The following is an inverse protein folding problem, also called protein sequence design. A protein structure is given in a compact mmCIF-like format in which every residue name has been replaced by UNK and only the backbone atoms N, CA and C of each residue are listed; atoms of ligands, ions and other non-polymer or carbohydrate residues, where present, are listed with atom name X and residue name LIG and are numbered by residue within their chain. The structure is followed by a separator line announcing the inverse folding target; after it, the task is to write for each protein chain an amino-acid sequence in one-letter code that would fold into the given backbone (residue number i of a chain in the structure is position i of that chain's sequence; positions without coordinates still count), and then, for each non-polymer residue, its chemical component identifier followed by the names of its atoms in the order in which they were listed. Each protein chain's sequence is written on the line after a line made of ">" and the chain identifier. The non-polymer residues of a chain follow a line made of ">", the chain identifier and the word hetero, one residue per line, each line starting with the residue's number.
data_IF_075882380406
#
_entry.id   IF_075882380406
#
_cell.length_a   1.000
_cell.length_b   1.000
_cell.length_c   1.000
_cell.angle_alpha   90.00
_cell.angle_beta   90.00
_cell.angle_gamma   90.00
#
_symmetry.space_group_name_H-M   'P 1'
#
loop_
_entity.id
_entity.type
_entity.pdbx_description
1 polymer ?
#
# COMPACT_ATOMS: atom_id res chain seq x y z
N UNK A 1 28.85 -44.21 0.47
CA UNK A 1 27.92 -44.16 1.32
C UNK A 1 27.60 -43.30 2.15
N UNK A 2 26.72 -42.04 1.62
CA UNK A 2 25.69 -41.47 2.44
C UNK A 2 26.17 -40.29 2.97
N UNK A 3 27.68 -39.07 3.11
CA UNK A 3 27.14 -38.05 3.84
C UNK A 3 27.22 -36.36 3.04
N UNK A 4 26.47 -36.92 2.04
CA UNK A 4 26.27 -34.90 0.97
C UNK A 4 24.91 -34.81 1.02
N UNK A 5 24.41 -35.01 2.34
CA UNK A 5 22.56 -34.68 2.37
C UNK A 5 22.59 -34.26 4.08
N UNK A 6 23.51 -33.89 4.95
CA UNK A 6 22.84 -33.49 6.15
C UNK A 6 23.19 -32.13 6.59
N UNK A 7 23.69 -31.29 5.77
CA UNK A 7 24.31 -30.07 6.58
C UNK A 7 23.24 -28.65 5.05
N UNK A 8 21.93 -29.06 5.54
CA UNK A 8 21.16 -27.90 4.71
C UNK A 8 20.64 -27.73 6.31
N UNK A 9 20.99 -26.61 6.92
CA UNK A 9 20.10 -26.08 8.01
C UNK A 9 18.71 -25.67 7.54
N UNK A 10 17.64 -26.69 8.73
CA UNK A 10 16.50 -27.10 8.31
C UNK A 10 15.64 -25.76 8.96
N UNK A 11 15.95 -24.24 8.64
CA UNK A 11 15.66 -23.20 8.19
C UNK A 11 14.30 -23.21 7.12
N UNK A 12 13.21 -24.19 7.45
CA UNK A 12 12.20 -23.97 7.21
C UNK A 12 11.74 -22.11 7.01
N UNK A 13 12.49 -21.51 6.14
CA UNK A 13 11.83 -20.18 5.99
C UNK A 13 10.34 -20.11 5.90
N UNK A 14 9.68 -20.12 7.10
CA UNK A 14 8.26 -20.10 6.81
C UNK A 14 8.01 -18.55 6.43
N UNK A 15 8.05 -18.46 4.84
CA UNK A 15 7.74 -17.36 4.08
C UNK A 15 6.25 -17.22 4.28
N UNK A 16 5.87 -16.05 4.53
CA UNK A 16 4.43 -15.78 4.49
C UNK A 16 4.27 -14.99 3.05
N UNK A 17 2.75 -14.51 2.54
CA UNK A 17 3.00 -13.71 1.62
C UNK A 17 1.82 -12.95 1.73
N UNK A 18 1.90 -11.84 1.91
CA UNK A 18 0.95 -10.69 2.14
C UNK A 18 0.36 -9.94 0.91
N UNK A 19 -1.06 -10.78 0.28
CA UNK A 19 -1.58 -10.12 -0.81
C UNK A 19 -1.96 -9.30 -1.02
N UNK A 20 -1.58 -8.81 -2.10
CA UNK A 20 -1.68 -7.35 -2.70
C UNK A 20 -2.99 -7.33 -3.74
N UNK A 21 -3.53 -6.17 -3.98
CA UNK A 21 -4.95 -6.15 -5.00
C UNK A 21 -4.62 -5.24 -6.41
N UNK A 22 -3.22 -4.59 -6.09
CA UNK A 22 -2.94 -4.18 -7.56
C UNK A 22 -0.70 -3.81 -7.43
N UNK A 23 -0.60 -4.18 -8.49
CA UNK A 23 1.27 -3.37 -8.72
C UNK A 23 1.28 -2.39 -7.91
N UNK A 24 0.65 -1.20 -7.93
CA UNK A 24 1.43 0.02 -7.11
C UNK A 24 1.27 -0.60 -5.88
N UNK A 25 0.03 -1.26 -5.26
CA UNK A 25 0.11 -1.32 -3.74
C UNK A 25 1.60 -2.25 -3.50
N UNK A 26 1.94 -3.21 -4.20
CA UNK A 26 3.09 -4.32 -3.86
C UNK A 26 3.78 -3.37 -3.66
N UNK A 27 3.97 -2.12 -4.86
CA UNK A 27 5.28 -1.01 -5.03
C UNK A 27 5.55 -0.49 -3.21
N UNK A 28 4.52 0.22 -2.97
CA UNK A 28 4.22 1.09 -1.67
C UNK A 28 4.47 0.52 -0.71
N UNK A 29 4.03 -1.43 -0.51
CA UNK A 29 4.04 -1.59 0.65
C UNK A 29 5.53 -2.37 0.58
N UNK A 30 6.58 -2.31 -0.49
CA UNK A 30 7.82 -3.38 -0.49
C UNK A 30 8.84 -1.60 -0.36
N UNK A 31 8.43 -0.67 -0.65
CA UNK A 31 8.99 0.84 0.16
C UNK A 31 9.10 0.82 1.56
N UNK A 32 7.80 0.95 1.98
CA UNK A 32 7.49 0.53 3.57
C UNK A 32 8.08 -0.34 3.92
N UNK A 33 8.61 -1.34 3.90
CA UNK A 33 9.16 -2.81 4.60
C UNK A 33 10.49 -2.53 4.15
N UNK A 34 10.95 -2.06 3.51
CA UNK A 34 12.19 -1.90 3.03
C UNK A 34 13.05 -0.50 3.98
N UNK A 35 12.12 0.77 4.29
CA UNK A 35 12.39 1.39 5.23
C UNK A 35 12.51 1.35 6.85
N UNK A 36 11.70 0.18 6.82
CA UNK A 36 11.67 -0.46 7.96
C UNK A 36 12.98 -1.95 8.40
N UNK A 37 13.58 -1.73 7.29
CA UNK A 37 14.69 -2.68 7.21
C UNK A 37 14.32 -4.07 7.26
N UNK A 38 13.11 -4.64 6.82
CA UNK A 38 12.51 -5.89 7.05
C UNK A 38 13.01 -6.44 5.69
N UNK A 39 13.08 -7.58 5.60
CA UNK A 39 13.59 -8.02 4.53
C UNK A 39 12.52 -8.90 3.49
N UNK A 40 11.91 -8.48 2.84
CA UNK A 40 11.36 -8.62 1.97
C UNK A 40 11.43 -8.78 0.21
N UNK A 41 10.98 -9.89 -0.40
CA UNK A 41 10.72 -10.43 -1.54
C UNK A 41 9.65 -9.69 -2.72
N UNK A 42 9.19 -9.41 -3.47
CA UNK A 42 8.44 -9.02 -4.71
C UNK A 42 8.22 -10.25 -5.48
N UNK A 43 7.30 -11.11 -4.97
CA UNK A 43 6.77 -12.11 -6.03
C UNK A 43 6.08 -11.49 -7.07
N UNK A 44 6.81 -11.25 -8.18
CA UNK A 44 6.94 -11.25 -9.59
C UNK A 44 5.80 -12.15 -10.24
N UNK A 45 5.01 -11.23 -10.87
CA UNK A 45 4.34 -12.23 -11.58
C UNK A 45 4.42 -12.01 -12.97
N UNK A 46 4.31 -12.25 -14.35
CA UNK A 46 4.53 -12.23 -15.30
C UNK A 46 2.98 -11.29 -16.16
N UNK A 47 3.61 -10.23 -16.86
CA UNK A 47 2.35 -9.34 -17.12
C UNK A 47 0.93 -9.81 -17.46
N UNK A 48 0.31 -9.45 -16.50
CA UNK A 48 -1.31 -9.54 -16.52
C UNK A 48 -2.14 -10.17 -15.74
N UNK A 49 -1.27 -11.39 -14.73
CA UNK A 49 -1.86 -12.19 -13.98
C UNK A 49 -1.66 -11.76 -12.38
N UNK A 50 -2.71 -11.75 -11.69
CA UNK A 50 -2.41 -12.37 -10.02
C UNK A 50 -2.45 -13.43 -9.68
N UNK A 51 -1.83 -13.55 -8.58
CA UNK A 51 -2.12 -12.61 -7.37
C UNK A 51 -0.30 -11.74 -7.05
N UNK A 52 -0.48 -10.11 -7.19
CA UNK A 52 0.66 -9.51 -6.52
C UNK A 52 0.47 -9.73 -4.94
N UNK A 53 1.70 -10.08 -4.75
CA UNK A 53 2.50 -10.49 -3.00
C UNK A 53 3.93 -10.40 -2.89
N UNK A 54 3.74 -10.13 -1.06
CA UNK A 54 4.96 -9.69 -0.90
C UNK A 54 5.41 -11.19 0.15
N UNK A 55 6.61 -11.71 -0.21
CA UNK A 55 7.07 -12.57 0.62
C UNK A 55 7.39 -11.49 1.62
N UNK A 56 7.27 -12.62 2.89
CA UNK A 56 7.99 -11.66 4.39
C UNK A 56 8.94 -13.19 5.12
N UNK A 57 9.70 -13.03 5.81
CA UNK A 57 9.50 -14.49 6.94
C UNK A 57 8.86 -14.18 7.68
N UNK A 58 8.33 -14.83 7.92
CA UNK A 58 6.93 -15.72 9.31
C UNK A 58 7.77 -14.86 10.38
N UNK A 59 8.64 -14.59 10.93
CA UNK A 59 9.11 -13.90 11.83
C UNK A 59 9.09 -12.08 12.11
N UNK A 60 8.93 -11.78 10.62
CA UNK A 60 8.80 -10.68 10.73
C UNK A 60 7.01 -10.03 10.06
N UNK A 61 6.71 -11.03 10.26
CA UNK A 61 4.91 -10.77 9.83
C UNK A 61 4.26 -10.16 10.15
N UNK A 62 4.32 -10.18 11.71
CA UNK A 62 3.70 -9.59 12.46
C UNK A 62 4.20 -7.69 12.79
N UNK A 63 5.17 -7.70 12.47
CA UNK A 63 6.22 -6.40 12.18
C UNK A 63 6.29 -5.79 10.76
N UNK A 64 5.66 -6.58 9.68
CA UNK A 64 5.02 -6.02 8.40
C UNK A 64 3.70 -5.63 8.11
N UNK A 65 3.02 -6.15 8.73
CA UNK A 65 1.65 -5.95 9.14
C UNK A 65 1.26 -4.81 9.53
N UNK A 66 1.84 -4.70 10.63
CA UNK A 66 2.07 -3.57 12.05
C UNK A 66 2.64 -1.96 11.00
N UNK A 67 3.85 -2.27 10.34
CA UNK A 67 4.18 -1.42 9.43
C UNK A 67 2.83 -1.00 8.17
N UNK A 68 2.74 -1.59 7.33
CA UNK A 68 1.26 -1.73 6.43
C UNK A 68 0.18 -1.24 7.08
N UNK A 69 -0.77 -1.47 8.33
CA UNK A 69 -1.60 -0.68 9.00
C UNK A 69 -1.37 0.71 9.42
N UNK A 70 -0.02 1.09 9.77
CA UNK A 70 0.06 2.18 9.90
C UNK A 70 0.31 3.22 8.81
N UNK A 71 0.84 2.56 7.59
CA UNK A 71 1.01 3.49 6.32
C UNK A 71 -0.40 3.38 5.42
N UNK A 72 -1.09 2.56 6.18
CA UNK A 72 -2.98 2.34 5.96
C UNK A 72 -3.59 2.95 6.51
N UNK A 73 -3.51 3.60 7.93
CA UNK A 73 -3.80 4.88 8.72
C UNK A 73 -3.63 5.66 8.56
N UNK A 74 -2.16 6.06 8.09
CA UNK A 74 -1.29 7.59 7.90
C UNK A 74 -1.55 7.84 6.47
N UNK A 75 -2.11 7.30 5.33
CA UNK A 75 -2.26 7.44 3.73
C UNK A 75 -3.98 6.80 3.37
N UNK A 76 -4.74 6.69 5.22
CA UNK A 76 -6.05 6.50 4.95
C UNK A 76 -6.66 8.38 5.29
N UNK A 77 -6.27 9.07 4.88
CA UNK A 77 -6.20 10.82 5.00
C UNK A 77 -6.60 10.46 3.36
N UNK A 78 -7.93 10.42 3.13
CA UNK A 78 -9.01 10.32 2.19
C UNK A 78 -8.25 10.40 1.02
N UNK A 79 -9.22 9.33 0.12
CA UNK A 79 -9.53 9.20 -1.55
C UNK A 79 -10.15 10.54 -1.48
N UNK A 80 -10.09 11.31 -1.53
CA UNK A 80 -10.56 12.87 -2.37
C UNK A 80 -9.99 12.61 -3.87
N UNK A 81 -9.07 11.88 -4.00
CA UNK A 81 -8.66 11.79 -5.33
C UNK A 81 -8.79 10.53 -5.99
N UNK A 82 -10.63 10.57 -6.09
CA UNK A 82 -10.44 9.41 -7.15
C UNK A 82 -10.41 9.51 -8.33
N UNK A 83 -9.70 8.80 -9.42
CA UNK A 83 -9.84 8.98 -10.66
C UNK A 83 -10.76 8.44 -11.16
N UNK A 84 -12.04 9.84 -11.97
CA UNK A 84 -13.22 9.09 -12.42
C UNK A 84 -12.64 8.34 -13.62
N UNK A 85 -12.95 7.07 -13.93
CA UNK A 85 -12.02 6.48 -15.24
C UNK A 85 -12.41 6.79 -16.95
N UNK A 86 -13.43 8.25 -16.62
CA UNK A 86 -13.82 8.37 -18.05
C UNK A 86 -14.22 9.52 -18.86
N UNK A 87 -13.44 10.63 -17.66
CA UNK A 87 -12.37 11.93 -18.18
C UNK A 87 -11.58 12.36 -17.96
N UNK A 88 -10.66 12.69 -18.26
CA UNK A 88 -8.99 13.08 -17.66
C UNK A 88 -9.08 14.01 -16.60
N UNK A 89 -10.21 14.52 -16.13
CA UNK A 89 -10.40 15.41 -14.92
C UNK A 89 -10.52 15.02 -13.35
N UNK A 90 -8.92 15.35 -12.98
CA UNK A 90 -8.67 15.11 -11.42
C UNK A 90 -10.16 15.60 -10.33
N UNK A 91 -11.22 14.97 -9.87
CA UNK A 91 -11.96 15.60 -8.97
C UNK A 91 -11.65 16.02 -7.85
N UNK A 92 -11.18 17.00 -7.01
CA UNK A 92 -10.13 17.73 -6.27
C UNK A 92 -11.56 17.77 -5.24
N UNK A 93 -11.82 17.15 -4.29
CA UNK A 93 -13.32 17.28 -3.42
C UNK A 93 -12.76 18.49 -2.48
N UNK A 94 -11.40 18.61 -2.35
CA UNK A 94 -10.96 19.71 -1.45
C UNK A 94 -11.03 21.01 -2.31
N UNK A 95 -10.98 21.39 -3.47
CA UNK A 95 -11.41 22.45 -4.30
C UNK A 95 -12.49 22.95 -4.30
N UNK A 96 -13.87 21.66 -4.42
CA UNK A 96 -15.14 21.88 -4.05
C UNK A 96 -15.66 22.41 -2.93
N UNK A 97 -15.21 21.89 -1.59
CA UNK A 97 -15.00 22.38 -0.41
C UNK A 97 -14.99 23.37 0.15
N UNK A 98 -13.63 24.40 -0.88
CA UNK A 98 -13.07 25.86 -0.64
C UNK A 98 -14.22 26.40 -1.36
N UNK A 99 -14.72 26.01 -2.79
CA UNK A 99 -15.63 26.84 -3.49
C UNK A 99 -16.95 27.12 -2.46
N UNK A 100 -17.42 25.94 -2.04
CA UNK A 100 -19.10 26.09 -0.88
C UNK A 100 -18.49 26.97 0.53
N UNK A 101 -17.29 26.90 0.64
CA UNK A 101 -16.67 27.93 1.74
C UNK A 101 -16.47 29.16 1.54
N UNK A 102 -16.04 29.45 0.47
CA UNK A 102 -16.58 30.95 -0.43
C UNK A 102 -18.04 31.42 -1.24
N UNK A 103 -18.43 30.42 -1.38
CA UNK A 103 -20.06 30.99 -1.79
C UNK A 103 -20.73 30.72 -0.27
N UNK A 104 -20.40 30.42 0.24
CA UNK A 104 -20.80 30.70 2.11
C UNK A 104 -20.85 32.27 2.66
N UNK A 105 -19.41 32.28 2.56
CA UNK A 105 -18.59 33.49 2.98
C UNK A 105 -19.06 34.66 2.30
N UNK A 106 -19.31 34.53 0.66
CA UNK A 106 -19.67 35.74 -0.24
C UNK A 106 -21.59 35.76 0.11
N UNK A 107 -22.06 34.46 0.19
CA UNK A 107 -23.38 34.96 0.61
C UNK A 107 -23.92 36.04 2.22
N UNK A 108 -23.07 35.05 3.15
CA UNK A 108 -22.87 36.12 4.45
C UNK A 108 -22.39 37.53 4.36
N UNK A 109 -21.37 37.94 3.50
CA UNK A 109 -21.02 39.32 2.90
C UNK A 109 -22.04 40.09 1.93
N UNK A 110 -22.63 39.48 1.62
CA UNK A 110 -23.56 40.30 0.91
C UNK A 110 -25.41 40.75 0.99
N UNK A 111 -25.01 40.33 2.52
CA UNK A 111 -25.96 40.81 3.66
C UNK A 111 -26.08 41.74 5.06
N UNK A 112 -24.17 42.52 4.26
CA UNK A 112 -24.10 43.52 5.26
C UNK A 112 -23.79 44.70 4.52
#
# INVERSE_FOLDING_TARGET
>A
MSQDLQDLPSTAHDWCIIPAAHRKQVMDWSLVLTSQKIPTEIQSFPEGQAPYGLKVHQGDLVRAEDAIRRYQSENKRWSWQKPIPASGFTFHGAALLWCLVLCIFAWMGWEF
#
